data_IF_124823427105
#
_entry.id   IF_124823427105
#
_cell.length_a   1.000
_cell.length_b   1.000
_cell.length_c   1.000
_cell.angle_alpha   90.00
_cell.angle_beta   90.00
_cell.angle_gamma   90.00
#
_symmetry.space_group_name_H-M   'P 1'
#
loop_
_entity.id
_entity.type
_entity.pdbx_description
1 polymer ?
#
# COMPACT_ATOMS: atom_id res chain seq x y z
N UNK A 1 16.30 2.52 21.45
CA UNK A 1 16.84 1.54 20.47
C UNK A 1 16.07 1.90 19.28
N UNK A 2 16.83 1.13 17.90
CA UNK A 2 15.87 1.76 16.61
C UNK A 2 15.55 -0.16 16.21
N UNK A 3 16.03 -0.98 16.33
CA UNK A 3 16.04 -2.09 16.31
C UNK A 3 14.76 -2.67 16.19
N UNK A 4 13.27 -2.33 16.51
CA UNK A 4 12.07 -2.40 16.24
C UNK A 4 11.33 -2.22 15.07
N UNK A 5 11.89 -3.15 13.87
CA UNK A 5 10.84 -3.11 12.60
C UNK A 5 10.59 -1.35 12.46
N UNK A 6 11.21 -0.62 12.11
CA UNK A 6 11.04 0.46 11.92
C UNK A 6 10.29 1.45 10.55
N UNK A 7 10.18 0.73 9.84
CA UNK A 7 9.18 0.99 8.66
C UNK A 7 7.47 1.05 9.19
N UNK A 8 7.06 -0.58 9.79
CA UNK A 8 5.94 -0.57 10.62
C UNK A 8 5.80 0.53 11.24
N UNK A 9 6.57 0.27 12.19
CA UNK A 9 6.64 1.59 13.85
C UNK A 9 6.09 3.13 13.27
N UNK A 10 6.95 3.41 11.46
CA UNK A 10 6.56 4.71 10.75
C UNK A 10 4.77 4.92 10.41
N UNK A 11 4.53 3.39 10.24
CA UNK A 11 3.01 3.14 9.48
C UNK A 11 2.06 3.52 10.93
N UNK A 12 2.78 2.45 11.81
CA UNK A 12 1.64 2.56 13.12
C UNK A 12 1.27 4.05 13.18
N UNK A 13 2.14 5.05 13.58
CA UNK A 13 2.21 6.17 13.77
C UNK A 13 1.57 7.06 13.14
N UNK A 14 1.54 6.76 11.85
CA UNK A 14 0.22 7.33 10.80
C UNK A 14 -1.19 6.71 11.08
N UNK A 15 -1.09 5.84 11.48
CA UNK A 15 -2.31 4.72 11.38
C UNK A 15 -3.36 4.98 12.48
N UNK A 16 -2.51 5.67 13.68
CA UNK A 16 -2.49 5.84 14.64
C UNK A 16 -4.05 6.94 15.12
N UNK A 17 -3.15 8.08 13.85
CA UNK A 17 -4.11 9.57 13.63
C UNK A 17 -5.55 9.32 13.23
N UNK A 18 -5.43 8.00 11.92
CA UNK A 18 -7.00 7.69 11.66
C UNK A 18 -8.14 7.33 12.33
N UNK A 19 -7.22 6.18 13.75
CA UNK A 19 -8.05 6.00 14.80
C UNK A 19 -7.83 4.19 14.19
N UNK A 20 -7.24 3.23 15.02
CA UNK A 20 -7.85 2.29 14.87
C UNK A 20 -8.84 1.28 14.28
N UNK A 21 -10.16 2.01 14.85
CA UNK A 21 -11.29 2.14 14.46
C UNK A 21 -11.82 2.36 12.97
N UNK A 22 -10.57 3.08 12.16
CA UNK A 22 -11.54 3.33 10.98
C UNK A 22 -11.89 2.11 10.26
N UNK A 23 -12.78 2.25 9.46
CA UNK A 23 -14.02 1.00 8.86
C UNK A 23 -13.21 0.30 7.02
N UNK A 24 -12.17 1.60 6.53
CA UNK A 24 -11.55 1.42 5.57
C UNK A 24 -10.76 0.42 5.47
N UNK A 25 -9.94 -0.06 4.20
CA UNK A 25 -8.30 -0.50 4.41
C UNK A 25 -7.94 0.75 4.64
N UNK A 26 -6.56 0.49 5.63
CA UNK A 26 -5.26 1.02 5.52
C UNK A 26 -4.24 0.66 4.92
N UNK A 27 -3.45 1.17 4.02
CA UNK A 27 -1.94 0.76 3.39
C UNK A 27 -1.00 1.64 3.27
N UNK A 28 0.28 1.83 4.40
CA UNK A 28 1.29 2.31 4.48
C UNK A 28 2.25 1.52 3.26
N UNK A 29 2.78 2.52 2.21
CA UNK A 29 3.74 2.10 1.64
C UNK A 29 5.19 2.79 1.61
N UNK A 30 6.21 2.23 1.98
CA UNK A 30 7.57 3.05 2.41
C UNK A 30 8.18 2.77 1.09
N UNK A 31 8.35 4.23 0.32
CA UNK A 31 9.12 4.06 -0.64
C UNK A 31 10.39 4.83 -0.64
N UNK A 32 10.89 5.23 0.08
CA UNK A 32 12.37 5.59 1.04
C UNK A 32 13.32 5.08 -0.59
N UNK A 33 13.98 3.84 -0.57
CA UNK A 33 14.58 3.48 -1.37
C UNK A 33 14.16 3.51 -2.75
N UNK A 34 12.85 2.66 -3.19
CA UNK A 34 13.14 2.21 -4.60
C UNK A 34 12.56 3.75 -5.53
N UNK A 35 12.35 5.18 -4.74
CA UNK A 35 12.06 6.25 -5.64
C UNK A 35 13.84 6.50 -6.65
N UNK A 36 14.56 6.13 -6.41
CA UNK A 36 15.32 6.33 -6.95
C UNK A 36 16.88 5.14 -7.42
N UNK A 37 17.57 5.50 -8.33
CA UNK A 37 18.61 4.63 -8.28
C UNK A 37 19.65 5.53 -9.09
N UNK A 38 21.01 5.36 -7.99
CA UNK A 38 22.31 6.55 -7.92
C UNK A 38 21.67 8.38 -8.03
N UNK A 39 21.55 9.05 -9.08
CA UNK A 39 21.16 10.27 -9.00
C UNK A 39 19.83 10.81 -9.99
N UNK A 40 19.25 9.54 -10.04
CA UNK A 40 18.09 9.49 -11.04
C UNK A 40 17.28 8.95 -10.52
N UNK A 41 15.21 9.57 -10.36
CA UNK A 41 14.33 9.34 -10.39
C UNK A 41 13.93 7.92 -10.93
N UNK A 42 13.47 7.07 -10.19
CA UNK A 42 13.21 5.66 -11.43
C UNK A 42 11.62 5.83 -11.66
N UNK A 43 10.60 6.52 -10.86
CA UNK A 43 8.75 7.01 -11.00
C UNK A 43 8.88 5.27 -10.48
N UNK A 44 8.78 5.18 -9.53
CA UNK A 44 8.40 4.43 -8.35
C UNK A 44 6.91 4.51 -8.26
N UNK A 45 5.95 3.74 -8.14
CA UNK A 45 4.48 4.27 -7.75
C UNK A 45 3.28 4.17 -8.63
N UNK A 46 3.84 4.80 -9.51
CA UNK A 46 2.90 5.09 -10.75
C UNK A 46 2.15 3.89 -11.50
N UNK A 47 3.30 2.53 -11.50
CA UNK A 47 2.54 1.52 -12.07
C UNK A 47 2.26 0.87 -11.36
N UNK A 48 2.63 0.96 -9.70
CA UNK A 48 2.39 -0.21 -9.05
C UNK A 48 0.42 0.19 -8.50
N UNK A 49 0.43 1.92 -8.72
CA UNK A 49 -1.11 2.36 -8.34
C UNK A 49 -2.13 1.62 -9.59
N UNK A 50 -1.37 1.67 -10.86
CA UNK A 50 -2.17 1.78 -12.18
C UNK A 50 -2.32 -0.08 -12.20
N UNK A 51 -1.83 -0.52 -11.65
CA UNK A 51 -2.00 -2.31 -11.39
C UNK A 51 -2.99 -2.33 -10.26
N UNK A 52 -2.85 -1.65 -9.22
CA UNK A 52 -3.85 -2.58 -7.99
C UNK A 52 -4.81 -2.02 -8.00
N UNK A 53 -5.45 -0.41 -8.91
CA UNK A 53 -6.39 -0.37 -9.71
C UNK A 53 -6.84 -0.41 -10.87
N UNK A 54 -6.25 -1.27 -11.87
CA UNK A 54 -6.21 -1.48 -13.18
C UNK A 54 -7.62 -1.98 -14.31
N UNK A 55 -8.61 -2.62 -13.05
CA UNK A 55 -9.89 -3.35 -13.23
C UNK A 55 -10.61 -2.30 -12.88
N UNK A 56 -10.30 -1.01 -12.41
CA UNK A 56 -11.53 0.46 -12.13
C UNK A 56 -10.94 1.16 -13.57
N UNK A 57 -9.95 1.05 -14.01
CA UNK A 57 -9.75 1.93 -15.62
C UNK A 57 -10.20 1.06 -16.96
N UNK A 58 -10.52 1.94 -18.15
CA UNK A 58 -10.95 1.29 -19.40
C UNK A 58 -10.23 0.95 -19.91
N UNK A 59 -9.32 0.15 -19.69
CA UNK A 59 -7.86 -0.20 -20.34
C UNK A 59 -7.77 -1.69 -20.25
N UNK A 60 -7.67 -2.62 -21.27
CA UNK A 60 -7.74 -3.56 -21.42
C UNK A 60 -6.68 -4.45 -20.64
N UNK A 61 -5.11 -3.96 -21.26
CA UNK A 61 -3.76 -3.96 -20.42
C UNK A 61 -3.86 -4.23 -19.22
N UNK A 62 -4.52 -2.86 -18.45
CA UNK A 62 -4.76 -2.35 -17.09
C UNK A 62 -5.43 -3.35 -16.16
N UNK A 63 -6.48 -3.92 -17.07
CA UNK A 63 -7.31 -4.83 -16.33
C UNK A 63 -6.72 -6.36 -16.20
N UNK A 64 -6.08 -6.82 -17.77
CA UNK A 64 -5.21 -7.83 -17.72
C UNK A 64 -4.25 -8.25 -16.82
N UNK A 65 -4.01 -7.16 -15.94
CA UNK A 65 -2.58 -7.17 -14.46
C UNK A 65 -3.13 -6.67 -13.75
N UNK A 66 -4.79 -6.38 -13.37
CA UNK A 66 -5.06 -6.31 -12.19
C UNK A 66 -5.70 -7.24 -11.38
N UNK A 67 -5.56 -7.45 -10.04
CA UNK A 67 -5.73 -8.32 -9.14
C UNK A 67 -7.07 -8.78 -9.36
N UNK A 68 -7.90 -9.85 -9.66
CA UNK A 68 -9.07 -10.27 -9.51
C UNK A 68 -10.27 -10.71 -8.64
N UNK A 69 -9.14 -10.28 -7.14
CA UNK A 69 -9.62 -10.57 -5.90
C UNK A 69 -10.97 -9.77 -5.59
N UNK A 70 -11.99 -10.11 -5.04
CA UNK A 70 -12.98 -9.39 -4.89
C UNK A 70 -13.27 -9.14 -3.30
N UNK A 71 -13.60 -8.06 -2.92
CA UNK A 71 -13.27 -7.11 -1.81
C UNK A 71 -11.50 -7.38 -0.68
N UNK A 72 -11.66 -6.57 -0.24
CA UNK A 72 -10.12 -6.50 0.68
C UNK A 72 -10.68 -7.22 2.20
N UNK A 73 -9.81 -8.19 2.10
CA UNK A 73 -10.00 -9.24 3.29
C UNK A 73 -10.47 -8.32 4.41
N UNK A 74 -12.02 -8.60 5.44
CA UNK A 74 -12.48 -8.12 6.56
C UNK A 74 -11.31 -7.34 7.74
N UNK A 75 -11.38 -7.01 8.15
CA UNK A 75 -10.67 -6.86 9.44
C UNK A 75 -10.49 -8.08 10.09
N UNK A 76 -9.72 -8.72 10.36
CA UNK A 76 -9.79 -10.17 11.12
C UNK A 76 -9.24 -9.23 12.49
N UNK A 77 -10.49 -9.47 13.34
CA UNK A 77 -10.24 -8.89 15.07
C UNK A 77 -9.71 -10.11 15.32
N UNK A 78 -7.96 -9.22 16.02
CA UNK A 78 -7.63 -10.74 16.88
C UNK A 78 -8.19 -11.13 18.00
N UNK A 79 -8.83 -12.10 17.83
CA UNK A 79 -9.43 -12.19 18.92
C UNK A 79 -8.66 -13.02 20.35
N UNK A 80 -9.00 -12.17 21.20
CA UNK A 80 -7.99 -11.95 22.72
C UNK A 80 -7.71 -13.71 22.98
#
# INVERSE_FOLDING_TARGET
DRSNAQSSCAGLFVGAHLGFDYPGVWMHVDMATPVHCGERATGYGVALLLTLFGNHTNCNMLQSMANNDTEPPTKRICRD
#
